data_IF_119018824107
#
_entry.id   IF_119018824107
#
_cell.length_a   1.000
_cell.length_b   1.000
_cell.length_c   1.000
_cell.angle_alpha   90.00
_cell.angle_beta   90.00
_cell.angle_gamma   90.00
#
_symmetry.space_group_name_H-M   'P 1'
#
loop_
_entity.id
_entity.type
_entity.pdbx_description
1 polymer ?
#
# COMPACT_ATOMS: atom_id res chain seq x y z
N UNK A 1 5.98 11.05 -24.18
CA UNK A 1 5.75 12.20 -22.94
C UNK A 1 6.10 11.36 -21.84
N UNK A 2 7.36 11.18 -20.88
CA UNK A 2 7.81 10.33 -19.52
C UNK A 2 7.17 10.91 -18.18
N UNK A 3 6.06 9.98 -17.47
CA UNK A 3 5.48 10.35 -16.27
C UNK A 3 6.14 9.75 -14.99
N UNK A 4 5.84 10.50 -14.04
CA UNK A 4 6.93 9.67 -12.64
C UNK A 4 5.34 9.60 -11.89
N UNK A 5 5.66 8.13 -11.70
CA UNK A 5 4.35 7.52 -10.54
C UNK A 5 4.87 7.75 -9.30
N UNK A 6 3.92 8.55 -8.59
CA UNK A 6 3.93 8.82 -6.74
C UNK A 6 2.79 7.50 -6.51
N UNK A 7 3.05 7.13 -5.11
CA UNK A 7 3.09 6.09 -3.93
C UNK A 7 1.41 6.46 -4.26
N UNK A 8 0.57 7.59 -4.22
CA UNK A 8 -0.62 8.26 -4.74
C UNK A 8 -1.42 7.75 -5.25
N UNK A 9 -0.75 7.10 -6.72
CA UNK A 9 -1.65 6.71 -7.86
C UNK A 9 -1.80 5.21 -7.12
N UNK A 10 -1.07 4.76 -6.95
CA UNK A 10 -1.48 3.05 -6.84
C UNK A 10 -2.19 2.86 -5.26
N UNK A 11 -1.82 3.27 -4.63
CA UNK A 11 -3.26 3.67 -3.17
C UNK A 11 -4.49 4.19 -3.41
N UNK A 12 -4.72 4.89 -4.36
CA UNK A 12 -5.82 5.93 -5.03
C UNK A 12 -6.54 4.58 -4.98
N UNK A 13 -6.44 3.65 -6.11
CA UNK A 13 -6.87 2.53 -6.98
C UNK A 13 -6.88 1.31 -5.94
N UNK A 14 -5.97 0.73 -5.66
CA UNK A 14 -5.60 -0.28 -4.57
C UNK A 14 -6.86 -0.40 -2.99
N UNK A 15 -7.12 0.88 -2.78
CA UNK A 15 -7.64 1.22 -1.58
C UNK A 15 -8.54 2.14 -2.01
N UNK A 16 -9.62 2.12 -2.76
CA UNK A 16 -10.81 2.26 -3.70
C UNK A 16 -10.86 3.90 -2.93
N UNK A 17 -9.94 4.56 -3.00
CA UNK A 17 -10.13 6.35 -2.79
C UNK A 17 -10.88 7.35 -3.72
N UNK A 18 -10.93 8.42 -3.25
CA UNK A 18 -11.71 9.01 -3.94
C UNK A 18 -10.59 9.24 -5.20
N UNK A 19 -10.34 9.06 -6.70
CA UNK A 19 -9.97 9.32 -8.00
C UNK A 19 -9.05 7.93 -8.50
N UNK A 20 -9.60 6.79 -7.63
CA UNK A 20 -9.73 5.35 -7.93
C UNK A 20 -9.43 5.15 -9.82
N UNK A 21 -10.97 5.69 -10.39
CA UNK A 21 -10.76 5.25 -11.77
C UNK A 21 -10.10 6.44 -12.72
N UNK A 22 -9.58 7.46 -12.09
CA UNK A 22 -8.30 8.45 -12.70
C UNK A 22 -7.20 7.61 -12.44
N UNK A 23 -6.40 7.13 -11.45
CA UNK A 23 -5.25 5.93 -11.28
C UNK A 23 -5.37 4.74 -12.02
N UNK A 24 -6.64 4.23 -12.01
CA UNK A 24 -6.90 3.23 -13.04
C UNK A 24 -6.31 3.59 -14.15
N UNK A 25 -7.02 4.09 -14.73
CA UNK A 25 -6.54 4.99 -16.51
C UNK A 25 -5.35 5.33 -16.63
N UNK A 26 -4.18 5.90 -15.65
CA UNK A 26 -2.87 6.17 -15.75
C UNK A 26 -2.75 4.99 -15.75
N UNK A 27 -2.77 4.41 -14.87
CA UNK A 27 -2.24 2.52 -15.04
C UNK A 27 -2.51 1.87 -15.81
N UNK A 28 -3.21 1.81 -16.57
CA UNK A 28 -3.92 1.09 -17.95
C UNK A 28 -3.20 1.49 -18.90
N UNK A 29 -2.92 3.01 -19.19
CA UNK A 29 -2.11 3.69 -20.01
C UNK A 29 -1.22 3.16 -20.16
N UNK A 30 0.27 2.74 -18.76
CA UNK A 30 0.99 2.33 -19.04
C UNK A 30 0.96 1.21 -19.14
N UNK A 31 0.32 0.16 -18.83
CA UNK A 31 0.65 -1.26 -18.93
C UNK A 31 0.11 -1.23 -20.87
N UNK A 32 -0.51 -0.76 -21.23
CA UNK A 32 -0.63 -0.82 -22.65
C UNK A 32 0.49 -0.16 -23.89
N UNK A 33 1.77 0.92 -22.92
CA UNK A 33 3.01 1.39 -23.57
C UNK A 33 2.67 2.47 -24.18
N UNK A 34 1.22 3.03 -23.56
CA UNK A 34 0.68 4.72 -24.32
C UNK A 34 1.65 5.63 -23.65
N UNK A 35 1.82 5.32 -22.11
CA UNK A 35 2.45 6.34 -21.80
C UNK A 35 3.56 5.79 -20.97
N UNK A 36 5.11 6.43 -21.28
CA UNK A 36 6.33 5.56 -20.83
C UNK A 36 6.59 6.18 -19.17
N UNK A 37 6.24 5.82 -18.65
CA UNK A 37 6.38 5.74 -16.77
C UNK A 37 7.72 4.97 -16.00
N UNK A 38 8.19 6.40 -15.26
CA UNK A 38 8.96 5.66 -14.11
C UNK A 38 8.77 5.32 -12.28
N UNK A 39 9.20 4.54 -11.72
CA UNK A 39 9.12 4.90 -10.17
C UNK A 39 10.21 4.81 -9.54
N UNK A 40 10.38 5.04 -8.61
CA UNK A 40 11.40 4.69 -7.21
C UNK A 40 11.49 3.50 -6.47
N UNK A 41 12.58 3.07 -6.16
CA UNK A 41 12.27 1.96 -4.99
C UNK A 41 11.69 2.31 -3.72
N UNK A 42 12.02 3.64 -3.48
CA UNK A 42 11.44 4.21 -2.44
C UNK A 42 9.49 4.42 -2.34
N UNK A 43 9.02 5.07 -3.68
CA UNK A 43 7.38 5.00 -3.87
C UNK A 43 6.78 3.67 -3.70
N UNK A 44 7.76 2.26 -3.87
CA UNK A 44 6.86 0.96 -3.85
C UNK A 44 7.24 0.46 -2.50
N UNK A 45 8.15 0.84 -1.96
CA UNK A 45 7.96 0.64 -0.27
C UNK A 45 7.17 1.75 0.26
N UNK A 46 6.94 2.48 0.09
CA UNK A 46 5.56 3.24 0.84
C UNK A 46 4.24 2.76 0.40
N UNK A 47 4.04 2.41 -0.77
CA UNK A 47 3.16 1.44 -1.16
C UNK A 47 2.61 0.29 -0.63
N UNK A 48 3.80 -0.29 -0.38
CA UNK A 48 3.65 -1.89 0.13
C UNK A 48 3.56 -1.64 1.89
N UNK A 49 3.60 -0.66 2.52
CA UNK A 49 3.67 -0.17 3.87
C UNK A 49 3.06 0.55 4.02
N UNK A 50 2.02 1.19 3.33
CA UNK A 50 0.57 1.42 3.44
C UNK A 50 -0.85 0.26 3.35
N UNK A 51 -0.18 -0.31 2.03
CA UNK A 51 -0.90 -1.43 2.28
C UNK A 51 -1.16 -2.37 3.11
N UNK A 52 0.26 -2.76 3.59
CA UNK A 52 0.03 -3.46 5.18
C UNK A 52 -0.14 -3.17 6.52
N UNK A 53 -0.31 -1.77 6.36
CA UNK A 53 -0.81 -1.08 7.81
C UNK A 53 -2.37 -0.81 7.49
N UNK A 54 -2.94 -0.42 6.44
CA UNK A 54 -4.64 -0.65 5.65
C UNK A 54 -4.85 -2.40 6.27
N UNK A 55 -4.45 -3.44 5.89
CA UNK A 55 -4.62 -4.45 6.38
C UNK A 55 -4.50 -4.85 7.81
N UNK A 56 -3.64 -4.40 8.35
CA UNK A 56 -3.58 -4.59 10.14
C UNK A 56 -4.37 -3.71 10.54
N UNK A 57 -4.72 -2.56 9.89
CA UNK A 57 -5.88 -1.79 10.93
C UNK A 57 -7.16 -2.15 10.67
N UNK A 58 -7.66 -2.92 9.34
CA UNK A 58 -8.62 -3.89 9.46
C UNK A 58 -8.74 -4.95 9.95
N UNK A 59 -8.11 -5.29 10.30
CA UNK A 59 -7.56 -6.96 10.88
C UNK A 59 -7.64 -6.45 12.54
N UNK A 60 -7.05 -5.41 12.81
CA UNK A 60 -7.05 -5.51 14.35
C UNK A 60 -7.81 -4.19 14.72
N UNK A 61 -9.05 -3.91 13.90
CA UNK A 61 -9.46 -2.85 14.27
C UNK A 61 -9.37 -1.56 15.03
N UNK A 62 -7.95 -0.74 14.54
CA UNK A 62 -7.42 0.01 15.08
C UNK A 62 -7.02 0.97 14.07
N UNK A 63 -6.78 2.13 13.96
CA UNK A 63 -5.93 2.88 12.84
C UNK A 63 -4.93 2.97 13.40
N UNK A 64 -4.53 3.29 15.03
CA UNK A 64 -3.11 3.67 16.12
C UNK A 64 -2.40 2.61 15.21
N UNK A 65 -0.99 3.16 14.99
CA UNK A 65 -0.03 2.31 14.47
C UNK A 65 0.60 1.84 15.20
N UNK A 66 0.80 2.18 16.77
CA UNK A 66 1.27 1.87 17.84
C UNK A 66 0.61 0.71 18.68
N UNK A 67 -0.79 0.94 18.49
CA UNK A 67 -1.47 -0.11 18.78
C UNK A 67 -1.20 -1.56 17.89
N UNK A 68 -1.58 -1.47 16.31
CA UNK A 68 -1.07 -2.31 15.59
C UNK A 68 0.68 -2.86 15.75
N UNK A 69 1.56 -2.22 16.37
CA UNK A 69 2.60 -2.79 16.23
C UNK A 69 2.79 -3.49 17.95
N UNK A 70 2.33 -3.17 18.93
CA UNK A 70 2.45 -3.57 20.29
C UNK A 70 1.08 -5.06 20.18
N UNK A 71 -0.05 -5.23 19.38
CA UNK A 71 -0.84 -6.21 19.10
C UNK A 71 0.29 -7.26 17.79
N UNK A 72 0.85 -6.62 17.44
CA UNK A 72 1.50 -7.73 16.18
C UNK A 72 2.53 -7.85 17.28
N UNK A 73 3.37 -7.89 17.87
CA UNK A 73 4.24 -7.93 18.70
C UNK A 73 3.86 -9.19 19.73
N UNK A 74 2.91 -8.69 20.73
CA UNK A 74 2.48 -10.09 21.65
C UNK A 74 1.81 -11.28 20.69
N UNK A 75 1.64 -10.98 19.56
CA UNK A 75 0.87 -12.50 18.71
C UNK A 75 2.51 -13.17 18.30
N UNK A 76 3.55 -12.48 18.16
CA UNK A 76 4.66 -13.17 17.66
C UNK A 76 5.38 -13.42 19.06
N UNK A 77 5.30 -13.10 20.16
CA UNK A 77 5.86 -13.81 21.34
C UNK A 77 4.97 -14.97 21.57
N UNK A 78 3.55 -14.66 21.37
CA UNK A 78 2.82 -16.15 21.53
C UNK A 78 3.16 -17.11 21.07
N UNK A 79 3.04 -17.18 19.54
CA UNK A 79 3.57 -17.69 18.70
C UNK A 79 4.73 -18.71 18.61
N UNK A 80 5.66 -17.91 19.34
CA UNK A 80 7.21 -18.36 19.60
C UNK A 80 7.68 -18.99 21.26
N UNK A 81 6.04 -18.80 21.67
CA UNK A 81 6.85 -19.82 23.28
C UNK A 81 5.87 -21.47 22.65
N UNK A 82 4.96 -21.49 21.84
CA UNK A 82 4.52 -22.75 21.61
C UNK A 82 5.08 -23.64 20.82
N UNK A 83 6.31 -23.51 20.33
CA UNK A 83 7.55 -24.19 19.78
C UNK A 83 8.54 -24.42 20.81
#
# INVERSE_FOLDING_TARGET
MRIFLDSSVFLKLLLDEPGAGAAEKVLEAVERSEVLACTTPLVLEEVSFKLLLAAASALLDTKDVWRIREKLKSRQEAESRVF
#
